data_IF_325611262599
#
_entry.id   IF_325611262599
#
_cell.length_a   1.000
_cell.length_b   1.000
_cell.length_c   1.000
_cell.angle_alpha   90.00
_cell.angle_beta   90.00
_cell.angle_gamma   90.00
#
_symmetry.space_group_name_H-M   'P 1'
#
loop_
_entity.id
_entity.type
_entity.pdbx_description
1 polymer ?
#
# COMPACT_ATOMS: atom_id res chain seq x y z
N UNK A 1 -14.95 -7.47 0.26
CA UNK A 1 -14.88 -6.48 -1.23
C UNK A 1 -13.73 -7.75 -2.44
N UNK A 2 -13.22 -8.46 -1.89
CA UNK A 2 -12.25 -9.02 -2.99
C UNK A 2 -13.52 -10.28 -4.01
N UNK A 3 -14.40 -10.37 -3.48
CA UNK A 3 -15.52 -11.66 -3.61
C UNK A 3 -16.28 -10.96 -4.70
N UNK A 4 -16.79 -9.60 -4.52
CA UNK A 4 -17.51 -8.98 -5.55
C UNK A 4 -16.53 -8.32 -6.66
N UNK A 5 -15.15 -7.64 -5.99
CA UNK A 5 -15.08 -6.32 -7.07
C UNK A 5 -13.10 -6.67 -7.79
N UNK A 6 -12.90 -7.66 -7.19
CA UNK A 6 -11.58 -8.33 -7.74
C UNK A 6 -11.69 -9.17 -9.02
N UNK A 7 -12.95 -9.81 -9.52
CA UNK A 7 -12.87 -10.49 -10.87
C UNK A 7 -13.29 -9.85 -11.30
N UNK A 8 -13.80 -8.73 -11.75
CA UNK A 8 -13.64 -7.50 -12.63
C UNK A 8 -12.65 -6.82 -12.99
N UNK A 9 -11.78 -6.75 -12.12
CA UNK A 9 -10.51 -5.88 -11.90
C UNK A 9 -9.23 -6.86 -12.52
N UNK A 10 -9.57 -8.14 -12.07
CA UNK A 10 -8.01 -9.31 -12.45
C UNK A 10 -8.00 -9.03 -14.23
N UNK A 11 -9.12 -9.42 -15.01
CA UNK A 11 -8.26 -9.40 -16.34
C UNK A 11 -7.87 -7.92 -16.90
N UNK A 12 -7.88 -6.77 -16.13
CA UNK A 12 -7.58 -5.53 -16.75
C UNK A 12 -5.79 -5.22 -15.67
N UNK A 13 -5.53 -5.85 -14.90
CA UNK A 13 -3.89 -5.89 -14.54
C UNK A 13 -3.24 -6.35 -14.96
N UNK A 14 -2.05 -6.11 -15.25
CA UNK A 14 -0.84 -6.49 -16.03
C UNK A 14 -0.24 -7.78 -14.86
N UNK A 15 -0.35 -7.92 -13.81
CA UNK A 15 0.33 -9.01 -12.93
C UNK A 15 -1.08 -9.69 -12.53
N UNK A 16 -0.79 -10.76 -12.26
CA UNK A 16 -1.85 -11.90 -11.55
C UNK A 16 -2.24 -11.02 -9.99
N UNK A 17 -3.64 -11.24 -9.43
CA UNK A 17 -4.00 -11.16 -8.33
C UNK A 17 -4.86 -12.39 -7.62
N UNK A 18 -5.10 -12.30 -6.35
CA UNK A 18 -6.09 -13.62 -6.34
C UNK A 18 -7.56 -13.40 -6.10
N UNK A 19 -7.93 -13.13 -7.39
CA UNK A 19 -9.15 -12.93 -7.86
C UNK A 19 -10.07 -14.94 -7.62
N UNK A 20 -11.22 -14.48 -6.72
CA UNK A 20 -11.71 -15.85 -6.50
C UNK A 20 -12.14 -16.72 -7.26
N UNK A 21 -11.47 -18.12 -7.84
CA UNK A 21 -11.99 -19.29 -7.98
C UNK A 21 -13.71 -19.68 -8.18
N UNK A 22 -13.44 -19.81 -6.59
CA UNK A 22 -14.24 -20.25 -5.86
C UNK A 22 -14.78 -19.30 -4.94
N UNK A 23 -15.91 -18.95 -4.75
CA UNK A 23 -16.72 -18.55 -3.23
C UNK A 23 -17.68 -19.10 -3.03
N UNK A 24 -17.88 -19.25 -0.96
CA UNK A 24 -18.22 -20.54 -0.47
C UNK A 24 -18.85 -19.18 0.21
N UNK A 25 -20.51 -19.14 0.43
CA UNK A 25 -21.44 -18.55 1.67
C UNK A 25 -20.95 -19.15 2.77
N UNK A 26 -21.34 -18.42 4.11
CA UNK A 26 -21.45 -19.17 5.49
C UNK A 26 -22.40 -20.20 5.79
N UNK A 27 -22.22 -21.09 6.18
CA UNK A 27 -22.95 -22.51 6.17
C UNK A 27 -23.75 -22.42 8.02
N UNK A 28 -25.01 -22.69 7.70
CA UNK A 28 -25.53 -22.74 9.71
C UNK A 28 -24.65 -24.10 10.42
N UNK A 29 -23.64 -24.80 9.75
CA UNK A 29 -23.00 -25.22 10.61
C UNK A 29 -22.12 -24.38 11.71
N UNK A 30 -22.03 -24.73 12.79
CA UNK A 30 -21.26 -24.03 13.53
C UNK A 30 -19.94 -23.55 13.48
N UNK A 31 -19.32 -24.66 12.34
CA UNK A 31 -18.09 -24.60 12.53
C UNK A 31 -17.75 -23.83 11.48
N UNK A 32 -17.89 -23.03 10.73
CA UNK A 32 -17.85 -22.33 9.86
C UNK A 32 -19.09 -20.59 9.46
N UNK A 33 -18.92 -19.95 9.98
CA UNK A 33 -20.01 -18.97 10.00
C UNK A 33 -19.53 -17.89 9.26
N UNK A 34 -18.22 -18.20 8.11
CA UNK A 34 -17.72 -16.99 7.12
C UNK A 34 -17.79 -17.52 6.22
N UNK A 35 -17.64 -15.95 5.68
CA UNK A 35 -17.65 -16.51 4.05
C UNK A 35 -16.25 -16.97 3.78
N UNK A 36 -15.98 -17.50 2.43
CA UNK A 36 -15.20 -18.16 2.21
C UNK A 36 -14.49 -18.29 0.84
N UNK A 37 -13.33 -17.87 0.10
CA UNK A 37 -12.91 -17.90 -1.17
C UNK A 37 -11.95 -18.98 -1.19
N UNK A 38 -11.62 -19.47 -2.48
CA UNK A 38 -10.45 -20.46 -3.16
C UNK A 38 -9.87 -19.48 -3.93
N UNK A 39 -8.18 -18.98 -4.14
CA UNK A 39 -7.65 -18.02 -4.57
C UNK A 39 -6.94 -18.90 -5.48
N UNK A 40 -6.46 -18.51 -6.71
CA UNK A 40 -4.74 -18.90 -7.31
C UNK A 40 -3.83 -19.27 -5.74
N UNK A 41 -2.88 -20.04 -5.95
CA UNK A 41 -1.52 -19.63 -5.52
C UNK A 41 -0.32 -19.22 -6.30
N UNK A 42 0.45 -18.46 -6.16
CA UNK A 42 1.48 -17.70 -6.43
C UNK A 42 3.03 -18.46 -5.83
N UNK A 43 3.41 -18.73 -6.84
CA UNK A 43 4.75 -19.28 -6.82
C UNK A 43 5.71 -18.25 -6.91
N UNK A 44 7.12 -18.65 -5.89
CA UNK A 44 7.25 -16.92 -5.98
C UNK A 44 7.77 -16.84 -4.30
N UNK A 45 8.59 -15.85 -3.90
CA UNK A 45 9.00 -15.20 -2.93
C UNK A 45 8.39 -13.81 -2.43
N UNK A 46 7.81 -13.92 -1.51
CA UNK A 46 7.74 -12.45 -0.66
C UNK A 46 8.75 -10.78 -1.17
N UNK A 47 8.54 -9.82 -1.72
CA UNK A 47 9.26 -8.94 -1.47
C UNK A 47 10.12 -8.55 -0.38
N UNK A 48 9.06 -8.78 0.87
CA UNK A 48 9.86 -8.22 1.80
C UNK A 48 11.23 -8.96 2.85
N UNK A 49 11.37 -10.78 2.00
CA UNK A 49 12.57 -11.12 2.01
C UNK A 49 13.23 -10.56 1.41
N UNK A 50 13.13 -10.34 0.53
CA UNK A 50 14.25 -9.98 -0.41
C UNK A 50 15.39 -8.36 -0.11
N UNK A 51 16.49 -8.72 0.08
CA UNK A 51 17.12 -7.05 0.08
C UNK A 51 16.32 -5.79 -0.68
N UNK A 52 17.05 -4.68 -0.15
CA UNK A 52 15.99 -3.77 -0.75
C UNK A 52 16.53 -2.98 -2.45
N UNK A 53 18.11 -3.51 -2.81
CA UNK A 53 18.91 -2.94 -3.48
C UNK A 53 18.06 -3.76 -4.50
N UNK A 54 17.65 -5.16 -4.69
CA UNK A 54 16.96 -6.04 -5.56
C UNK A 54 16.03 -5.66 -6.02
N UNK A 55 14.73 -5.18 -4.60
CA UNK A 55 13.61 -4.99 -5.25
C UNK A 55 13.98 -3.49 -6.43
N UNK A 56 14.40 -2.73 -6.52
CA UNK A 56 14.28 -1.65 -7.86
C UNK A 56 14.13 -2.26 -9.20
N UNK A 57 14.57 -3.51 -9.49
CA UNK A 57 14.38 -3.86 -10.38
C UNK A 57 13.16 -4.36 -11.10
N UNK A 58 11.95 -4.58 -9.63
CA UNK A 58 10.72 -4.40 -9.94
C UNK A 58 9.64 -3.35 -9.95
N UNK A 59 10.05 -2.02 -9.85
CA UNK A 59 10.02 -0.50 -9.60
C UNK A 59 8.81 -0.29 -10.65
N UNK A 60 9.65 -0.50 -12.10
CA UNK A 60 8.56 -0.38 -13.27
C UNK A 60 7.29 -0.97 -13.14
N UNK A 61 7.64 -2.71 -12.69
CA UNK A 61 6.36 -3.40 -13.33
C UNK A 61 5.37 -3.13 -12.31
N UNK A 62 6.01 -2.55 -10.84
CA UNK A 62 5.05 -1.74 -9.44
C UNK A 62 4.35 -1.09 -10.29
N UNK A 63 5.20 0.11 -11.10
CA UNK A 63 4.30 1.39 -11.61
C UNK A 63 2.92 0.56 -12.54
N UNK A 64 3.80 0.15 -13.39
CA UNK A 64 2.62 -0.69 -14.64
C UNK A 64 1.45 -1.41 -13.61
N UNK A 65 1.69 -1.97 -12.71
CA UNK A 65 0.19 -2.20 -12.38
C UNK A 65 -0.01 -1.36 -11.28
N UNK A 66 -0.10 -0.54 -10.82
CA UNK A 66 -0.94 0.57 -10.24
C UNK A 66 -1.21 1.97 -11.07
N UNK A 67 -0.62 1.83 -11.99
CA UNK A 67 -1.24 2.60 -13.11
C UNK A 67 -2.34 2.07 -13.77
N UNK A 68 -2.32 0.69 -14.36
CA UNK A 68 -3.65 -0.38 -14.43
C UNK A 68 -4.93 -0.37 -13.73
N UNK A 69 -4.04 -0.27 -12.16
CA UNK A 69 -5.04 -0.15 -11.02
C UNK A 69 -6.22 1.07 -10.56
N UNK A 70 -5.07 1.95 -10.67
CA UNK A 70 -5.82 3.48 -10.83
C UNK A 70 -6.81 4.11 -11.75
N UNK A 71 -7.59 3.02 -11.86
CA UNK A 71 -8.64 4.01 -12.45
C UNK A 71 -9.92 4.04 -11.79
N UNK A 72 -11.11 5.13 -12.33
CA UNK A 72 -12.44 5.43 -11.39
C UNK A 72 -12.88 4.74 -10.94
N UNK A 73 -13.24 4.28 -9.90
CA UNK A 73 -13.93 3.17 -9.05
C UNK A 73 -15.66 3.85 -9.20
N UNK A 74 -16.63 2.92 -9.50
CA UNK A 74 -17.87 3.39 -9.64
C UNK A 74 -18.13 3.74 -7.86
N UNK A 75 -19.36 4.56 -7.76
CA UNK A 75 -19.91 5.57 -6.30
C UNK A 75 -20.20 4.07 -5.05
N UNK A 76 -20.37 2.80 -6.24
CA UNK A 76 -20.69 1.44 -5.39
C UNK A 76 -19.45 1.19 -4.52
N UNK A 77 -18.70 1.41 -4.83
CA UNK A 77 -17.27 1.07 -4.64
C UNK A 77 -16.55 0.71 -3.18
N UNK A 78 -16.16 -0.27 -2.54
CA UNK A 78 -16.08 -0.19 -0.83
C UNK A 78 -15.17 1.03 -0.61
N UNK A 79 -15.58 1.44 0.55
CA UNK A 79 -15.39 2.77 1.02
C UNK A 79 -14.71 2.17 2.76
N UNK A 80 -13.40 2.39 2.93
CA UNK A 80 -12.05 1.92 3.78
C UNK A 80 -11.99 3.33 4.50
N UNK A 81 -12.63 3.38 6.34
CA UNK A 81 -12.14 4.27 6.57
C UNK A 81 -11.03 4.75 6.99
N UNK A 82 -10.01 3.85 7.12
CA UNK A 82 -8.65 3.73 7.46
C UNK A 82 -7.87 3.81 6.06
N UNK A 83 -8.29 3.89 4.74
CA UNK A 83 -7.56 4.11 3.25
C UNK A 83 -8.17 4.54 2.81
N UNK A 84 -7.30 5.49 1.67
CA UNK A 84 -7.94 6.42 0.45
C UNK A 84 -8.52 7.75 0.93
N UNK A 85 -8.71 8.01 2.04
CA UNK A 85 -8.98 8.98 3.32
C UNK A 85 -8.49 10.28 3.18
N UNK A 86 -9.11 11.67 3.17
CA UNK A 86 -8.22 12.91 3.36
C UNK A 86 -7.18 12.32 4.44
N UNK A 87 -6.09 12.77 4.40
CA UNK A 87 -4.89 12.79 5.65
C UNK A 87 -5.21 13.27 7.19
N UNK A 88 -6.67 14.59 7.38
CA UNK A 88 -6.82 15.02 8.18
C UNK A 88 -7.32 13.68 9.49
N UNK A 89 -8.30 12.83 8.80
CA UNK A 89 -9.05 11.75 9.39
C UNK A 89 -7.61 11.01 9.76
N UNK A 90 -6.86 10.81 9.58
CA UNK A 90 -5.46 10.13 10.35
C UNK A 90 -4.87 10.94 10.97
N UNK A 91 -5.07 12.34 11.49
CA UNK A 91 -3.89 13.37 12.24
C UNK A 91 -4.02 12.58 13.72
N UNK A 92 -4.91 12.17 14.24
CA UNK A 92 -5.32 11.95 15.60
C UNK A 92 -4.41 10.62 15.98
N UNK A 93 -4.35 9.70 14.65
CA UNK A 93 -4.15 8.24 15.29
C UNK A 93 -2.55 8.42 15.06
N UNK A 94 -2.04 9.36 14.00
CA UNK A 94 -0.78 9.39 13.93
C UNK A 94 -0.06 10.11 15.11
N UNK A 95 -0.68 11.55 15.17
CA UNK A 95 -0.25 11.99 16.60
C UNK A 95 0.49 10.95 18.12
N UNK A 96 -0.97 10.56 17.91
CA UNK A 96 -1.06 9.67 19.40
C UNK A 96 0.39 8.74 19.53
N UNK A 97 -0.13 8.01 17.64
CA UNK A 97 1.57 7.41 17.62
C UNK A 97 2.84 7.73 17.99
N UNK A 98 2.98 8.50 17.06
CA UNK A 98 4.51 9.86 17.59
C UNK A 98 4.93 10.01 18.88
N UNK A 99 3.69 10.34 19.81
CA UNK A 99 4.12 11.11 21.10
C UNK A 99 3.87 10.08 22.30
N UNK A 100 3.71 8.63 21.74
CA UNK A 100 3.80 7.64 22.62
C UNK A 100 4.73 7.01 23.23
N UNK A 101 6.25 7.75 22.26
CA UNK A 101 7.68 6.96 22.72
C UNK A 101 7.70 5.87 21.90
N UNK A 102 6.98 4.87 21.65
CA UNK A 102 7.31 3.85 20.46
C UNK A 102 7.59 4.19 19.40
N UNK A 103 7.38 5.36 18.84
CA UNK A 103 8.27 5.72 17.83
C UNK A 103 9.11 6.11 17.51
N UNK A 104 10.38 5.59 17.03
CA UNK A 104 11.51 6.13 16.80
C UNK A 104 11.69 7.65 16.54
N UNK A 105 12.24 8.69 16.95
CA UNK A 105 12.74 9.93 16.03
C UNK A 105 10.59 10.68 16.14
N UNK A 106 10.27 10.25 16.96
CA UNK A 106 8.84 10.74 16.94
C UNK A 106 8.52 12.66 17.10
N UNK A 107 9.58 12.78 17.27
CA UNK A 107 9.44 14.59 17.38
C UNK A 107 9.62 15.06 16.23
N UNK A 108 10.93 14.63 15.19
CA UNK A 108 11.06 15.52 14.14
C UNK A 108 10.30 14.96 12.92
N UNK A 109 9.76 13.87 13.21
CA UNK A 109 8.31 12.98 12.29
C UNK A 109 7.39 13.67 13.11
N UNK A 110 7.09 14.18 13.82
CA UNK A 110 5.67 15.24 14.04
C UNK A 110 5.65 16.07 13.67
N UNK A 111 6.94 16.94 13.55
CA UNK A 111 7.56 18.21 12.86
C UNK A 111 6.89 17.90 11.45
N UNK A 112 7.32 17.17 10.66
CA UNK A 112 6.91 16.77 9.63
C UNK A 112 5.57 16.29 9.32
N UNK A 113 4.95 15.64 9.96
CA UNK A 113 3.26 15.49 9.79
C UNK A 113 2.82 17.01 10.09
N UNK A 114 3.06 17.61 11.01
CA UNK A 114 2.43 18.68 10.70
C UNK A 114 2.27 19.75 9.81
N UNK A 115 3.60 19.36 8.82
CA UNK A 115 3.24 20.06 7.21
C UNK A 115 2.71 19.21 6.63
N UNK A 116 3.02 17.99 6.62
CA UNK A 116 2.06 17.21 5.03
C UNK A 116 0.91 17.19 5.47
N UNK A 117 0.53 16.98 6.79
CA UNK A 117 -1.33 16.72 6.65
C UNK A 117 -1.97 18.28 6.44
N UNK A 118 -1.19 19.22 6.05
CA UNK A 118 -1.89 20.57 5.58
C UNK A 118 -1.71 19.91 4.30
N UNK A 119 -1.09 19.36 3.29
CA UNK A 119 -0.72 18.88 1.80
C UNK A 119 -2.46 18.72 1.70
N UNK A 120 -3.19 19.82 0.38
CA UNK A 120 -4.73 20.00 0.05
C UNK A 120 -4.87 18.56 -0.62
N UNK A 121 -6.34 18.10 0.25
CA UNK A 121 -6.73 16.91 -0.15
C UNK A 121 -7.14 16.50 -1.44
N UNK A 122 -6.68 15.13 -2.39
CA UNK A 122 -7.22 15.09 -3.24
C UNK A 122 -8.74 15.44 -3.67
N UNK A 123 -8.83 16.18 -4.51
CA UNK A 123 -9.85 16.57 -5.43
C UNK A 123 -10.44 16.05 -6.75
N UNK A 124 -9.79 14.84 -6.68
CA UNK A 124 -10.15 13.66 -8.39
C UNK A 124 -11.20 13.13 -8.00
N UNK A 125 -11.55 11.86 -9.22
CA UNK A 125 -12.21 11.05 -9.09
C UNK A 125 -11.55 10.01 -7.69
N UNK A 126 -12.55 9.36 -7.21
CA UNK A 126 -12.23 8.28 -6.34
C UNK A 126 -11.44 7.14 -7.51
N UNK A 127 -10.19 6.66 -7.00
CA UNK A 127 -9.70 5.34 -7.93
C UNK A 127 -9.68 4.20 -7.40
N UNK A 128 -9.65 3.36 -7.94
CA UNK A 128 -9.52 2.07 -7.08
C UNK A 128 -8.19 1.85 -6.26
N UNK A 129 -7.97 1.49 -5.40
CA UNK A 129 -7.33 1.45 -4.73
C UNK A 129 -6.83 -0.65 -4.13
N UNK A 130 -5.11 -0.49 -3.93
CA UNK A 130 -5.12 -2.03 -3.23
C UNK A 130 -5.16 -1.63 -1.52
N UNK A 131 -5.16 -0.11 -1.22
CA UNK A 131 -5.63 -0.20 0.45
C UNK A 131 -4.28 -0.58 1.28
N UNK A 132 -3.54 -1.49 0.87
CA UNK A 132 -2.92 -1.77 1.92
C UNK A 132 -1.26 -2.57 1.31
N UNK A 133 -0.59 -1.25 0.37
CA UNK A 133 0.18 -2.17 -0.86
C UNK A 133 2.30 -1.50 0.06
N UNK A 134 2.64 -3.16 0.30
CA UNK A 134 3.84 -2.72 1.00
C UNK A 134 4.52 -4.38 0.61
N UNK A 135 5.87 -4.64 0.78
CA UNK A 135 6.98 -5.75 0.02
C UNK A 135 6.11 -7.18 0.81
N UNK A 136 5.22 -7.44 1.61
CA UNK A 136 4.66 -8.82 2.25
C UNK A 136 3.28 -8.69 1.13
N UNK A 137 2.72 -8.06 0.60
CA UNK A 137 1.89 -8.57 -0.39
C UNK A 137 2.44 -8.28 -1.71
N UNK A 138 3.65 -8.04 -2.04
CA UNK A 138 3.90 -8.27 -3.05
C UNK A 138 4.86 -9.80 -3.46
N UNK A 139 4.48 -10.90 -4.76
CA UNK A 139 5.18 -11.86 -4.82
C UNK A 139 6.08 -11.92 -6.10
N UNK A 140 7.84 -12.11 -5.50
CA UNK A 140 8.16 -12.09 -7.18
C UNK A 140 8.23 -13.41 -8.07
N UNK A 141 8.50 -13.48 -9.03
CA UNK A 141 8.27 -14.57 -9.54
C UNK A 141 9.78 -14.98 -9.45
N UNK A 142 9.71 -16.54 -9.80
CA UNK A 142 11.08 -17.63 -9.51
C UNK A 142 12.16 -16.63 -10.92
N UNK A 143 13.11 -16.61 -9.27
CA UNK A 143 14.47 -15.98 -10.20
C UNK A 143 14.45 -14.53 -8.99
N UNK A 144 13.56 -14.00 -8.55
CA UNK A 144 13.66 -12.70 -7.87
C UNK A 144 13.67 -11.31 -8.41
N UNK A 145 13.67 -11.49 -9.38
CA UNK A 145 13.99 -9.98 -10.09
C UNK A 145 12.73 -9.41 -10.81
N UNK A 146 11.83 -9.71 -10.83
CA UNK A 146 10.37 -9.19 -11.60
C UNK A 146 9.16 -9.66 -10.88
N UNK A 147 8.50 -8.71 -10.47
CA UNK A 147 7.09 -9.02 -9.79
C UNK A 147 6.38 -9.87 -10.39
N UNK A 148 5.98 -10.74 -10.02
CA UNK A 148 5.37 -12.01 -10.53
C UNK A 148 3.33 -11.87 -9.86
N UNK A 149 3.14 -11.69 -8.63
CA UNK A 149 1.75 -11.45 -8.38
C UNK A 149 1.76 -10.18 -7.62
N UNK A 150 0.47 -9.60 -7.32
CA UNK A 150 0.25 -8.43 -5.99
C UNK A 150 -1.25 -9.60 -5.58
N UNK A 151 -1.29 -9.48 -4.14
CA UNK A 151 -1.98 -10.42 -3.18
C UNK A 151 -2.53 -9.28 -1.64
N UNK A 152 -3.23 -9.80 -1.35
CA UNK A 152 -4.44 -9.35 -0.22
C UNK A 152 -4.73 -7.97 -0.35
N UNK A 153 -5.44 -8.10 -0.98
CA UNK A 153 -7.11 -7.06 -1.67
C UNK A 153 -7.94 -7.05 -0.42
N UNK A 154 -7.56 -7.51 0.93
CA UNK A 154 -8.49 -7.26 2.08
C UNK A 154 -8.78 -5.81 2.42
N UNK A 155 -7.97 -4.72 2.02
CA UNK A 155 -7.93 -3.38 2.13
C UNK A 155 -8.69 -2.64 1.10
N UNK A 156 -9.09 -3.66 0.09
CA UNK A 156 -9.13 -2.94 -1.24
C UNK A 156 -10.31 -1.93 -0.74
N UNK A 157 -9.90 -0.52 -1.46
CA UNK A 157 -10.95 0.50 -1.47
C UNK A 157 -10.98 1.66 -2.37
N UNK A 158 -11.94 2.41 -2.35
CA UNK A 158 -12.04 3.54 -3.54
C UNK A 158 -11.29 4.85 -2.76
N UNK A 159 -10.46 6.28 -3.48
CA UNK A 159 -9.96 7.20 -3.05
C UNK A 159 -9.16 7.73 -4.04
N UNK A 160 -8.04 8.29 -2.42
CA UNK A 160 -6.91 8.71 -3.27
C UNK A 160 -5.65 7.98 -3.49
N UNK A 161 -5.31 8.20 -4.67
CA UNK A 161 -4.35 6.96 -4.96
C UNK A 161 -2.87 7.51 -4.05
N UNK A 162 -2.63 8.28 -3.55
CA UNK A 162 -1.57 8.75 -2.66
C UNK A 162 -1.40 7.75 -1.62
N UNK A 163 -2.43 6.72 -1.58
CA UNK A 163 -2.46 5.59 -0.40
C UNK A 163 -1.64 3.87 -0.59
N UNK A 164 -1.72 4.50 -2.15
CA UNK A 164 -1.02 2.96 -2.64
C UNK A 164 0.44 3.48 -3.07
N UNK A 165 0.55 4.78 -3.44
CA UNK A 165 1.87 5.28 -3.79
C UNK A 165 2.71 5.82 -2.37
N UNK A 166 2.43 5.55 -1.35
CA UNK A 166 3.18 5.07 -0.04
C UNK A 166 4.45 4.37 -0.25
N UNK A 167 3.76 3.28 -0.83
CA UNK A 167 4.64 1.80 -1.52
C UNK A 167 6.26 2.82 -1.60
N UNK A 168 6.81 3.69 -2.66
CA UNK A 168 7.42 4.11 -3.04
C UNK A 168 8.47 4.33 -1.82
N UNK A 169 7.76 4.62 -0.16
CA UNK A 169 9.13 4.71 0.73
C UNK A 169 9.03 3.82 1.66
N UNK A 170 7.99 2.67 1.37
CA UNK A 170 7.69 1.71 2.39
C UNK A 170 8.74 0.17 1.49
N UNK A 171 8.64 0.70 -0.14
CA UNK A 171 9.06 -1.08 -0.39
C UNK A 171 10.51 -0.67 -0.71
N UNK A 172 10.99 0.40 -1.18
CA UNK A 172 12.30 0.91 -1.57
C UNK A 172 12.77 1.73 -1.55
N UNK A 173 14.52 1.52 -1.69
CA UNK A 173 15.37 2.38 -1.13
C UNK A 173 15.63 3.76 -2.30
N UNK A 174 16.25 4.76 -1.62
CA UNK A 174 15.76 5.97 -2.35
C UNK A 174 16.33 5.92 -3.98
N UNK A 175 17.11 4.86 -4.42
CA UNK A 175 17.11 4.91 -6.42
C UNK A 175 16.09 3.96 -6.52
N UNK A 176 15.28 2.67 -5.75
CA UNK A 176 14.50 2.58 -6.19
C UNK A 176 12.99 3.39 -6.11
N UNK A 177 12.81 3.90 -5.03
CA UNK A 177 11.78 4.93 -5.11
C UNK A 177 11.63 5.97 -6.20
N UNK A 178 12.87 6.83 -7.18
CA UNK A 178 13.01 7.31 -7.80
C UNK A 178 12.65 6.92 -9.33
N UNK A 179 12.97 5.51 -9.41
CA UNK A 179 12.49 4.71 -10.63
C UNK A 179 11.21 4.72 -10.92
N UNK A 180 10.17 4.22 -9.52
CA UNK A 180 9.32 3.79 -9.26
C UNK A 180 8.35 5.27 -9.44
N UNK A 181 8.80 6.58 -8.49
CA UNK A 181 8.14 7.60 -9.10
C UNK A 181 8.35 8.52 -10.71
N UNK A 182 9.82 8.27 -11.56
CA UNK A 182 9.79 8.45 -12.47
C UNK A 182 8.80 8.04 -13.61
N UNK A 183 8.66 6.40 -13.52
CA UNK A 183 7.72 6.04 -13.95
C UNK A 183 6.12 5.93 -14.20
N UNK A 184 5.80 6.22 -12.22
CA UNK A 184 4.70 6.53 -12.10
C UNK A 184 3.96 7.88 -12.80
N UNK A 185 4.86 8.94 -12.44
CA UNK A 185 5.13 10.48 -13.33
C UNK A 185 4.47 10.38 -15.30
N UNK A 186 5.18 8.95 -15.32
CA UNK A 186 5.25 9.11 -16.60
C UNK A 186 4.35 8.65 -17.73
N UNK A 187 3.82 7.44 -16.62
CA UNK A 187 2.12 6.71 -16.74
C UNK A 187 1.31 7.46 -16.79
N UNK A 188 0.93 8.34 -15.03
CA UNK A 188 0.19 8.80 -14.76
C UNK A 188 -0.44 10.22 -14.95
N UNK A 189 0.75 11.19 -15.04
CA UNK A 189 1.07 12.16 -14.62
C UNK A 189 0.76 12.82 -13.63
N UNK A 190 1.33 11.91 -12.33
CA UNK A 190 1.34 12.21 -10.70
C UNK A 190 1.83 12.99 -10.70
N UNK A 191 1.30 14.39 -9.91
CA UNK A 191 1.95 15.84 -9.57
C UNK A 191 2.45 15.88 -8.09
N UNK A 192 3.11 16.93 -7.64
CA UNK A 192 4.11 16.68 -6.56
C UNK A 192 3.28 17.34 -5.41
N UNK A 193 1.86 17.45 -5.39
CA UNK A 193 0.88 17.29 -4.43
C UNK A 193 0.43 15.90 -4.12
N UNK A 194 0.05 15.09 -5.04
CA UNK A 194 0.21 13.76 -4.68
C UNK A 194 1.21 12.70 -4.49
N UNK A 195 2.52 13.04 -4.58
CA UNK A 195 3.41 12.72 -3.90
C UNK A 195 3.62 13.76 -2.66
N UNK A 196 3.32 14.51 -2.19
CA UNK A 196 3.88 14.77 -0.92
C UNK A 196 2.47 14.37 0.17
N UNK A 197 1.20 13.98 -0.18
CA UNK A 197 0.42 13.17 0.14
C UNK A 197 0.89 11.89 0.60
N UNK A 198 1.28 11.12 -0.95
CA UNK A 198 2.13 9.44 -0.83
C UNK A 198 3.10 9.70 0.55
N UNK A 199 4.31 10.79 0.74
CA UNK A 199 5.05 10.65 1.38
C UNK A 199 4.08 10.73 3.51
N UNK A 200 3.22 11.33 3.10
CA UNK A 200 2.26 11.14 4.84
C UNK A 200 1.74 10.17 4.80
N UNK A 201 1.29 9.24 3.39
CA UNK A 201 0.50 7.91 3.44
C UNK A 201 1.74 7.19 3.98
N UNK A 202 2.60 7.49 3.68
CA UNK A 202 4.34 5.97 4.29
C UNK A 202 4.52 6.73 5.89
N UNK A 203 4.33 7.98 6.29
CA UNK A 203 4.27 8.21 7.76
C UNK A 203 3.35 7.42 8.22
N UNK A 204 2.09 7.21 8.04
CA UNK A 204 1.07 6.83 8.25
C UNK A 204 0.96 5.28 8.46
N UNK A 205 1.38 5.09 7.76
CA UNK A 205 2.25 3.41 7.72
C UNK A 205 2.95 2.86 8.87
N UNK A 206 3.92 3.65 8.06
CA UNK A 206 5.51 3.56 8.72
C UNK A 206 4.90 3.49 10.30
N UNK A 207 4.34 4.55 11.24
CA UNK A 207 4.17 4.77 12.43
C UNK A 207 3.41 3.60 12.79
N UNK A 208 2.25 3.37 11.97
CA UNK A 208 1.43 2.10 12.69
C UNK A 208 2.40 0.42 12.59
N UNK A 209 3.15 0.58 11.42
CA UNK A 209 4.10 -0.59 11.70
C UNK A 209 4.95 -0.99 12.92
N UNK A 210 5.51 0.56 12.90
CA UNK A 210 6.64 0.68 14.16
C UNK A 210 5.63 0.41 15.39
N UNK A 211 4.34 1.14 15.69
CA UNK A 211 3.91 1.00 16.79
C UNK A 211 2.67 -0.26 17.07
N UNK A 212 2.53 -1.47 16.48
CA UNK A 212 2.06 -2.29 16.47
C UNK A 212 2.38 -3.73 15.72
N UNK A 213 3.92 -4.00 15.80
CA UNK A 213 4.73 -5.28 15.14
C UNK A 213 5.49 -5.70 16.50
N UNK A 214 5.11 -5.77 17.81
CA UNK A 214 6.00 -6.19 18.70
C UNK A 214 5.82 -7.62 18.67
N UNK A 215 5.23 -8.17 17.93
CA UNK A 215 5.18 -9.74 17.77
C UNK A 215 5.68 -10.20 16.17
N UNK A 216 6.60 -9.47 15.28
CA UNK A 216 6.86 -9.67 14.44
C UNK A 216 7.75 -8.79 13.96
N UNK A 217 9.20 -8.95 14.12
CA UNK A 217 10.53 -8.25 13.23
C UNK A 217 10.95 -7.47 12.24
N UNK A 218 10.07 -8.62 11.51
CA UNK A 218 10.31 -7.89 9.83
C UNK A 218 9.08 -6.69 10.01
N UNK A 219 8.07 -7.07 10.23
CA UNK A 219 7.39 -5.56 10.50
C UNK A 219 7.87 -4.14 11.06
N UNK A 220 8.03 -4.79 11.87
CA UNK A 220 9.37 -3.89 13.21
C UNK A 220 9.75 -2.92 12.17
N UNK A 221 11.09 -3.91 11.69
CA UNK A 221 11.80 -3.42 10.53
C UNK A 221 11.44 -2.75 9.44
N UNK A 222 10.50 -3.10 9.18
CA UNK A 222 9.80 -2.51 7.79
C UNK A 222 9.19 -0.83 8.24
N UNK A 223 8.57 -0.40 9.27
CA UNK A 223 8.70 0.65 9.85
C UNK A 223 9.59 1.30 10.27
N UNK A 224 10.76 0.96 11.10
CA UNK A 224 11.95 2.01 11.36
C UNK A 224 12.27 2.11 9.46
N UNK A 225 12.35 1.37 8.62
CA UNK A 225 13.10 1.70 7.69
C UNK A 225 12.44 2.87 6.78
N UNK A 226 10.98 2.62 6.85
CA UNK A 226 9.31 3.35 6.23
C UNK A 226 10.12 4.93 7.16
N UNK A 227 10.03 4.43 8.05
CA UNK A 227 10.40 6.27 8.62
C UNK A 227 11.70 6.90 8.50
N UNK A 228 12.35 6.20 8.03
CA UNK A 228 13.79 6.99 7.91
C UNK A 228 13.94 7.38 6.34
N UNK A 229 13.62 6.48 5.56
CA UNK A 229 13.05 7.35 4.46
C UNK A 229 12.48 8.27 4.53
N UNK A 230 11.12 8.41 4.90
CA UNK A 230 10.22 9.63 5.03
C UNK A 230 11.13 10.63 5.44
N UNK A 231 11.72 10.77 6.35
CA UNK A 231 12.56 11.81 6.73
C UNK A 231 14.29 12.22 6.07
N UNK A 232 14.16 11.61 5.51
CA UNK A 232 15.53 11.38 4.84
C UNK A 232 15.24 12.17 2.79
N UNK A 233 13.92 12.11 3.07
CA UNK A 233 13.72 12.27 1.43
C UNK A 233 13.17 13.57 1.62
N UNK A 234 14.31 14.96 1.61
CA UNK A 234 14.45 16.48 0.75
C UNK A 234 14.94 16.80 -0.72
#
# INVERSE_FOLDING_TARGET
HEQEWLPGLAPRLPLPVPAPVRVGTPCADPFFPWAWSVVPWFDGLSALSVDRALRRAFAPDLAAFLAALHVSAPPEAPVNPYRGVPLAARDESVRERLTSGQVPDGSSLLDLWSHLVEVPAWDGPALWLHGDLHPANLVLAPGGHRLGAVVDFGDMTSGDPATDLATAWITFDAVGRRVFRDAMTARCGTDDATWERARAWALVLGTAFAAHSDDDPAFAELGAHTLAQVLGDD
#
